data_IF_417029572323
#
_entry.id   IF_417029572323
#
_cell.length_a   1.000
_cell.length_b   1.000
_cell.length_c   1.000
_cell.angle_alpha   90.00
_cell.angle_beta   90.00
_cell.angle_gamma   90.00
#
_symmetry.space_group_name_H-M   'P 1'
#
loop_
_entity.id
_entity.type
_entity.pdbx_description
1 polymer ?
#
# COMPACT_ATOMS: atom_id res chain seq x y z
N UNK A 1 -14.80 15.33 -0.53
CA UNK A 1 -14.47 14.45 -1.57
C UNK A 1 -14.76 14.74 -2.85
N UNK A 2 -13.15 14.81 -2.84
CA UNK A 2 -12.40 15.09 -4.09
C UNK A 2 -12.35 13.79 -5.03
N UNK A 3 -13.33 13.45 -5.99
CA UNK A 3 -13.59 12.55 -6.88
C UNK A 3 -12.39 12.53 -7.45
N UNK A 4 -11.40 11.53 -7.62
CA UNK A 4 -9.97 11.16 -8.22
C UNK A 4 -10.59 10.91 -10.04
N UNK A 5 -11.50 11.69 -10.50
CA UNK A 5 -12.07 11.93 -11.86
C UNK A 5 -11.58 13.55 -12.28
N UNK A 6 -11.09 13.56 -13.64
CA UNK A 6 -11.14 14.74 -14.33
C UNK A 6 -11.96 15.78 -13.89
N UNK A 7 -11.45 16.81 -13.87
CA UNK A 7 -12.25 18.38 -13.44
C UNK A 7 -12.57 18.38 -15.07
N UNK A 8 -13.96 18.72 -14.99
CA UNK A 8 -14.56 18.98 -16.38
C UNK A 8 -14.76 20.54 -15.92
N UNK A 9 -14.01 21.34 -16.68
CA UNK A 9 -14.48 23.21 -16.34
C UNK A 9 -15.53 23.25 -17.73
N UNK A 10 -16.68 23.93 -17.63
CA UNK A 10 -17.54 23.96 -17.96
C UNK A 10 -18.96 25.40 -18.05
N UNK A 11 -19.13 25.88 -18.92
CA UNK A 11 -20.53 26.73 -18.78
C UNK A 11 -21.12 26.26 -19.30
N UNK A 12 -22.70 25.56 -18.42
CA UNK A 12 -24.29 24.84 -18.95
C UNK A 12 -23.85 23.99 -19.17
N UNK A 13 -23.44 22.71 -18.77
CA UNK A 13 -23.03 20.85 -19.29
C UNK A 13 -22.37 21.05 -20.67
N UNK A 14 -21.47 22.43 -21.11
CA UNK A 14 -20.80 21.84 -21.81
C UNK A 14 -19.07 21.81 -21.25
N UNK A 15 -18.53 21.09 -21.77
CA UNK A 15 -16.68 20.94 -20.99
C UNK A 15 -16.30 22.09 -21.63
N UNK A 16 -15.56 23.32 -21.62
CA UNK A 16 -14.99 24.20 -22.51
C UNK A 16 -13.43 23.87 -22.00
N UNK A 17 -12.92 23.19 -20.86
CA UNK A 17 -12.13 22.28 -20.91
C UNK A 17 -11.47 21.30 -20.33
N UNK A 18 -10.97 20.17 -20.65
CA UNK A 18 -10.53 18.89 -19.65
C UNK A 18 -8.55 19.08 -19.73
N UNK A 19 -8.46 19.26 -18.88
CA UNK A 19 -6.96 18.67 -18.51
C UNK A 19 -6.22 17.58 -17.96
N UNK A 20 -6.18 16.89 -19.06
CA UNK A 20 -5.72 15.64 -19.12
C UNK A 20 -3.96 15.46 -18.97
N UNK A 21 -3.53 14.94 -18.02
CA UNK A 21 -2.29 15.07 -17.82
C UNK A 21 -1.64 13.93 -17.82
N UNK A 22 -1.23 13.41 -18.31
CA UNK A 22 -0.85 11.24 -18.03
C UNK A 22 0.55 11.62 -18.64
N UNK A 23 1.45 12.42 -19.04
CA UNK A 23 2.40 13.16 -19.16
C UNK A 23 3.58 13.45 -17.93
N UNK A 24 2.97 14.33 -17.32
CA UNK A 24 3.74 14.37 -15.77
C UNK A 24 2.92 14.85 -14.19
N UNK A 25 3.09 13.31 -14.03
CA UNK A 25 2.61 13.43 -12.71
C UNK A 25 1.30 13.14 -12.68
N UNK A 26 0.87 12.28 -13.22
CA UNK A 26 -0.81 11.39 -13.44
C UNK A 26 -2.07 11.57 -12.05
N UNK A 27 -3.06 12.33 -11.75
CA UNK A 27 -3.48 12.14 -10.29
C UNK A 27 -5.03 11.76 -10.39
N UNK A 28 -5.36 11.78 -12.04
CA UNK A 28 -7.13 11.07 -12.02
C UNK A 28 -6.74 9.57 -12.66
N UNK A 29 -8.24 9.33 -12.65
CA UNK A 29 -7.80 7.49 -12.98
C UNK A 29 -7.64 7.43 -14.64
N UNK A 30 -8.34 8.47 -15.29
CA UNK A 30 -8.03 8.44 -16.78
C UNK A 30 -6.76 9.08 -17.25
N UNK A 31 -5.95 9.59 -16.20
CA UNK A 31 -4.73 10.20 -17.03
C UNK A 31 -3.76 9.09 -16.84
N UNK A 32 -3.94 8.18 -15.86
CA UNK A 32 -3.23 6.55 -15.94
C UNK A 32 -3.76 5.82 -16.97
N UNK A 33 -4.74 6.32 -17.80
CA UNK A 33 -4.89 5.53 -18.72
C UNK A 33 -4.99 6.08 -20.56
N UNK A 34 -4.30 6.27 -20.44
CA UNK A 34 -3.47 7.37 -22.21
C UNK A 34 -3.61 5.92 -23.17
N UNK A 35 -3.19 5.01 -23.05
CA UNK A 35 -3.54 4.01 -24.28
C UNK A 35 -4.54 3.42 -24.29
N UNK A 36 -5.58 3.44 -23.28
CA UNK A 36 -7.35 2.63 -23.49
C UNK A 36 -7.77 2.88 -24.47
N UNK A 37 -8.33 2.03 -25.39
CA UNK A 37 -8.94 2.69 -26.32
C UNK A 37 -10.86 2.24 -26.56
N UNK A 38 -11.30 3.05 -26.95
CA UNK A 38 -12.76 3.01 -27.39
C UNK A 38 -13.33 1.73 -26.85
N UNK A 39 -12.90 0.71 -27.16
CA UNK A 39 -13.26 -0.89 -27.36
C UNK A 39 -13.34 -1.10 -25.59
N UNK A 40 -12.16 -0.61 -25.00
CA UNK A 40 -11.70 -1.27 -23.90
C UNK A 40 -12.59 -0.47 -22.59
N UNK A 41 -12.99 1.14 -22.88
CA UNK A 41 -13.81 1.60 -22.09
C UNK A 41 -15.79 0.99 -22.54
N UNK A 42 -15.79 0.34 -23.65
CA UNK A 42 -17.39 -0.63 -24.12
C UNK A 42 -17.42 -1.98 -23.65
N UNK A 43 -15.95 -2.22 -22.75
CA UNK A 43 -16.51 -3.73 -22.13
C UNK A 43 -16.66 -3.11 -20.94
N UNK A 44 -16.13 -2.40 -20.30
CA UNK A 44 -16.90 -2.08 -18.75
C UNK A 44 -17.82 -1.14 -18.48
N UNK A 45 -18.44 -0.64 -20.00
CA UNK A 45 -19.91 0.56 -19.87
C UNK A 45 -21.23 -0.50 -20.43
N UNK A 46 -22.24 0.39 -19.27
CA UNK A 46 -23.55 -0.23 -19.65
C UNK A 46 -24.47 0.67 -20.91
N UNK A 47 -24.99 -0.12 -21.89
CA UNK A 47 -25.39 0.10 -23.30
C UNK A 47 -27.05 0.80 -22.81
N UNK A 48 -27.50 1.27 -21.88
CA UNK A 48 -28.66 2.54 -22.44
C UNK A 48 -28.29 3.70 -22.95
N UNK A 49 -28.15 3.66 -24.05
CA UNK A 49 -28.15 4.96 -24.76
C UNK A 49 -27.50 5.43 -26.21
N UNK A 50 -26.45 4.71 -26.36
CA UNK A 50 -25.81 4.89 -27.73
C UNK A 50 -26.31 4.09 -29.31
N UNK A 51 -27.06 3.60 -29.24
CA UNK A 51 -27.46 3.11 -30.07
C UNK A 51 -26.64 1.63 -30.82
N UNK A 52 -25.83 1.18 -29.85
CA UNK A 52 -25.16 -0.26 -30.09
C UNK A 52 -26.45 -1.57 -29.12
N UNK A 53 -26.84 -2.17 -30.29
CA UNK A 53 -27.40 -3.45 -30.10
C UNK A 53 -26.92 -4.15 -29.03
N UNK A 54 -27.12 -4.24 -27.56
CA UNK A 54 -26.82 -5.19 -26.91
C UNK A 54 -25.55 -5.29 -25.85
N UNK A 55 -25.59 -3.77 -24.67
CA UNK A 55 -24.53 -3.65 -23.87
C UNK A 55 -25.45 -3.87 -22.78
N UNK A 56 -24.86 -4.80 -21.77
CA UNK A 56 -25.79 -5.37 -20.78
C UNK A 56 -24.86 -5.08 -19.51
N UNK A 57 -25.41 -4.10 -18.90
CA UNK A 57 -24.86 -3.11 -17.61
C UNK A 57 -23.75 -2.45 -17.46
N UNK A 58 -23.62 -1.67 -16.39
CA UNK A 58 -22.29 -1.10 -16.51
C UNK A 58 -21.62 -1.73 -15.27
N UNK A 59 -20.11 -2.29 -15.49
CA UNK A 59 -19.17 -2.23 -14.57
C UNK A 59 -20.21 -1.70 -12.78
N UNK A 60 -20.00 -2.35 -11.83
CA UNK A 60 -20.23 -2.55 -10.42
C UNK A 60 -18.68 -3.01 -9.58
N UNK A 61 -18.63 -2.07 -8.34
CA UNK A 61 -17.25 -2.44 -7.79
C UNK A 61 -17.81 -3.29 -6.52
N UNK A 62 -17.56 -3.85 -5.75
CA UNK A 62 -17.16 -4.87 -4.26
C UNK A 62 -16.55 -5.35 -3.28
N UNK A 63 -16.30 -4.99 -2.57
CA UNK A 63 -15.50 -5.18 -1.55
C UNK A 63 -15.97 -6.67 -0.57
N UNK A 64 -14.52 -7.57 -0.39
CA UNK A 64 -15.26 -9.06 0.00
C UNK A 64 -13.89 -8.73 0.80
N UNK A 65 -14.19 -9.41 2.27
CA UNK A 65 -13.39 -9.32 3.23
C UNK A 65 -13.02 -11.39 3.35
N UNK A 66 -11.77 -12.04 2.91
CA UNK A 66 -11.87 -13.22 2.94
C UNK A 66 -10.66 -13.77 3.87
N UNK A 67 -11.54 -13.87 5.10
CA UNK A 67 -10.31 -14.13 6.51
C UNK A 67 -10.28 -15.51 6.24
N UNK A 68 -9.25 -16.46 6.90
CA UNK A 68 -8.94 -17.72 6.89
C UNK A 68 -9.72 -18.43 7.94
N UNK A 69 -10.56 -19.36 8.22
CA UNK A 69 -11.28 -20.15 9.38
C UNK A 69 -9.93 -20.66 10.05
N UNK A 70 -8.94 -20.89 10.18
CA UNK A 70 -7.82 -20.97 11.18
C UNK A 70 -7.01 -19.78 11.81
N UNK A 71 -7.12 -18.98 12.85
CA UNK A 71 -6.48 -18.19 13.04
C UNK A 71 -5.39 -18.70 13.78
N UNK A 72 -4.82 -19.64 13.99
CA UNK A 72 -3.90 -20.04 14.88
C UNK A 72 -2.44 -19.75 14.28
N UNK A 73 -2.00 -18.76 15.25
CA UNK A 73 -0.52 -18.40 14.96
C UNK A 73 0.63 -19.26 16.07
N UNK A 74 2.01 -19.58 15.44
CA UNK A 74 2.79 -20.45 16.02
C UNK A 74 4.06 -19.88 16.06
N UNK A 75 5.13 -20.16 17.26
CA UNK A 75 5.96 -19.26 17.54
C UNK A 75 7.02 -20.06 18.20
N UNK A 76 8.81 -19.96 18.39
CA UNK A 76 9.38 -20.80 19.23
C UNK A 76 10.19 -19.08 19.38
N UNK A 77 10.73 -18.89 21.02
CA UNK A 77 11.83 -17.98 21.03
C UNK A 77 12.32 -18.67 21.93
N UNK A 78 13.69 -18.87 21.74
CA UNK A 78 14.67 -19.11 22.53
C UNK A 78 15.86 -17.73 22.51
N UNK A 79 16.08 -17.73 24.36
CA UNK A 79 16.93 -16.49 24.90
C UNK A 79 18.32 -17.19 25.64
N UNK A 80 19.16 -16.54 25.75
CA UNK A 80 20.35 -16.79 26.40
C UNK A 80 21.48 -15.77 26.25
N UNK A 81 22.50 -15.72 27.46
CA UNK A 81 23.27 -14.44 27.58
C UNK A 81 24.71 -15.56 27.52
N UNK A 82 25.84 -14.61 26.49
CA UNK A 82 27.35 -14.57 26.77
C UNK A 82 28.15 -14.48 28.08
N UNK A 83 28.89 -15.20 28.42
CA UNK A 83 29.93 -14.35 29.54
C UNK A 83 30.48 -13.51 29.40
N UNK A 84 30.18 -12.60 28.59
CA UNK A 84 30.93 -11.02 28.12
C UNK A 84 29.86 -10.35 28.41
N UNK A 85 28.31 -11.21 28.88
CA UNK A 85 27.70 -10.13 29.09
C UNK A 85 26.47 -9.58 28.09
N UNK A 86 26.77 -10.12 26.99
CA UNK A 86 25.44 -9.93 25.88
C UNK A 86 24.29 -10.60 26.13
N UNK A 87 23.12 -9.97 25.89
CA UNK A 87 22.18 -10.76 25.96
C UNK A 87 21.29 -10.74 24.65
N UNK A 88 21.12 -12.16 24.17
CA UNK A 88 20.56 -12.66 22.88
C UNK A 88 19.14 -13.40 22.90
N UNK A 89 18.61 -12.99 22.11
CA UNK A 89 17.47 -14.08 21.15
C UNK A 89 17.20 -14.43 19.85
N UNK A 90 16.76 -15.60 19.70
CA UNK A 90 16.55 -15.81 18.52
C UNK A 90 14.48 -16.53 18.40
N UNK A 91 14.11 -16.07 17.50
CA UNK A 91 12.76 -16.02 16.94
C UNK A 91 12.20 -16.39 16.03
N UNK A 92 11.39 -17.85 16.01
CA UNK A 92 10.62 -17.82 14.86
C UNK A 92 9.43 -17.64 14.54
N UNK A 93 8.48 -17.34 13.91
CA UNK A 93 7.22 -16.98 13.89
C UNK A 93 6.60 -18.06 12.79
N UNK A 94 5.82 -18.20 12.64
CA UNK A 94 5.05 -18.50 11.58
C UNK A 94 3.83 -17.87 12.01
N UNK A 95 3.21 -17.00 11.10
CA UNK A 95 1.72 -16.11 11.62
C UNK A 95 1.28 -15.44 10.35
N UNK A 96 0.08 -14.86 10.28
CA UNK A 96 -0.42 -13.95 9.52
C UNK A 96 0.03 -12.77 9.95
N UNK A 97 0.36 -12.00 8.67
CA UNK A 97 0.77 -10.94 8.37
C UNK A 97 -0.36 -9.74 9.00
N UNK A 98 0.17 -8.81 9.55
CA UNK A 98 -0.76 -8.01 10.19
C UNK A 98 -1.31 -6.72 8.97
N UNK A 99 -0.60 -6.84 8.17
CA UNK A 99 -1.48 -6.18 6.85
C UNK A 99 -2.04 -7.00 5.90
N UNK A 100 -3.12 -6.57 5.85
CA UNK A 100 -4.49 -7.52 4.89
C UNK A 100 -3.97 -7.15 3.41
N UNK A 101 -4.05 -7.94 2.74
CA UNK A 101 -3.41 -7.86 1.03
C UNK A 101 -4.79 -7.58 0.57
N UNK A 102 -5.13 -6.94 -0.65
CA UNK A 102 -5.84 -6.77 -1.71
C UNK A 102 -5.35 -6.68 -2.74
N UNK A 103 -6.60 -7.63 -2.98
CA UNK A 103 -6.17 -7.94 -4.47
C UNK A 103 -7.36 -8.22 -5.42
N UNK A 104 -7.54 -7.74 -7.00
CA UNK A 104 -8.01 -7.65 -7.73
C UNK A 104 -8.80 -7.92 -8.74
N UNK A 105 -10.33 -8.67 -9.02
CA UNK A 105 -10.56 -9.71 -9.65
C UNK A 105 -11.94 -9.43 -10.40
N UNK A 106 -12.01 -9.89 -11.50
CA UNK A 106 -13.37 -9.39 -12.44
C UNK A 106 -14.38 -10.89 -12.15
N UNK A 107 -15.28 -10.49 -11.80
CA UNK A 107 -16.25 -10.98 -11.56
C UNK A 107 -18.11 -10.98 -12.46
N UNK A 108 -18.39 -12.10 -12.76
CA UNK A 108 -20.08 -12.02 -13.46
C UNK A 108 -20.81 -11.65 -12.47
N UNK A 109 -21.46 -10.05 -12.75
CA UNK A 109 -22.08 -9.07 -11.19
C UNK A 109 -23.50 -9.94 -10.84
N UNK A 110 -23.84 -11.09 -11.80
CA UNK A 110 -25.25 -12.03 -11.44
C UNK A 110 -24.57 -13.45 -10.73
N UNK A 111 -23.45 -13.98 -11.30
CA UNK A 111 -23.19 -14.97 -10.77
C UNK A 111 -22.52 -15.12 -9.68
N UNK A 112 -21.66 -14.08 -9.71
CA UNK A 112 -20.18 -14.00 -8.80
C UNK A 112 -19.18 -14.98 -9.19
N UNK A 113 -19.23 -16.18 -10.80
CA UNK A 113 -18.89 -16.51 -11.08
C UNK A 113 -17.12 -15.49 -11.84
N UNK A 114 -15.91 -15.92 -11.36
CA UNK A 114 -14.47 -15.33 -11.98
C UNK A 114 -14.63 -15.06 -13.48
N UNK A 115 -14.25 -14.60 -13.84
CA UNK A 115 -14.11 -13.78 -15.43
C UNK A 115 -12.58 -14.07 -15.69
N UNK A 116 -12.07 -13.62 -16.79
CA UNK A 116 -10.63 -13.85 -17.68
C UNK A 116 -10.82 -12.66 -18.48
N UNK A 117 -9.63 -11.53 -17.82
CA UNK A 117 -9.24 -10.22 -19.16
C UNK A 117 -8.68 -10.94 -20.05
N UNK A 118 -9.04 -10.51 -21.39
CA UNK A 118 -8.15 -10.61 -22.53
C UNK A 118 -7.53 -9.22 -23.33
N UNK A 119 -6.30 -9.42 -23.73
CA UNK A 119 -6.01 -8.52 -24.55
C UNK A 119 -6.10 -8.78 -25.52
N UNK A 120 -6.27 -7.98 -26.97
CA UNK A 120 -6.64 -7.90 -28.20
C UNK A 120 -6.24 -7.25 -29.00
N UNK A 121 -5.52 -7.10 -30.36
CA UNK A 121 -4.81 -6.02 -30.80
C UNK A 121 -6.05 -5.44 -32.26
N UNK A 122 -6.63 -4.48 -32.35
CA UNK A 122 -7.64 -4.31 -32.74
C UNK A 122 -8.86 -4.98 -32.73
N UNK A 123 -8.88 -5.52 -31.62
CA UNK A 123 -10.04 -6.34 -30.82
C UNK A 123 -10.20 -7.49 -31.98
N UNK A 124 -8.63 -7.97 -32.55
CA UNK A 124 -8.92 -9.18 -33.44
C UNK A 124 -7.71 -10.24 -33.06
N UNK A 125 -7.18 -10.06 -32.87
CA UNK A 125 -5.47 -11.01 -32.20
C UNK A 125 -5.26 -10.77 -30.87
N UNK A 126 -5.71 -12.05 -30.11
CA UNK A 126 -5.10 -12.56 -29.00
C UNK A 126 -3.50 -12.12 -28.53
N UNK A 127 -3.13 -10.69 -27.89
CA UNK A 127 -1.95 -10.25 -27.44
C UNK A 127 -1.41 -10.85 -25.90
N UNK A 128 -0.33 -11.28 -26.23
CA UNK A 128 0.28 -11.65 -24.45
C UNK A 128 -0.05 -10.27 -23.68
N UNK A 129 -0.95 -10.80 -22.00
CA UNK A 129 -1.06 -10.03 -20.90
C UNK A 129 0.59 -9.43 -20.15
N UNK A 130 2.05 -10.51 -20.76
CA UNK A 130 3.21 -9.98 -20.26
C UNK A 130 3.12 -9.28 -20.35
N UNK A 131 3.31 -7.79 -20.04
CA UNK A 131 3.57 -6.59 -20.39
C UNK A 131 5.55 -6.28 -20.91
N UNK A 132 6.02 -6.97 -20.84
CA UNK A 132 7.43 -7.08 -21.35
C UNK A 132 7.26 -7.26 -22.54
N UNK A 133 6.53 -8.31 -23.22
CA UNK A 133 5.83 -8.38 -24.96
C UNK A 133 4.92 -7.52 -25.05
N UNK A 134 4.73 -6.94 -25.03
CA UNK A 134 3.60 -5.73 -25.15
C UNK A 134 4.31 -4.46 -25.95
N UNK A 135 6.03 -4.73 -25.92
CA UNK A 135 7.00 -3.42 -26.28
C UNK A 135 6.98 -2.49 -27.57
N UNK A 136 5.40 -3.35 -28.64
CA UNK A 136 5.18 -1.67 -29.13
C UNK A 136 4.29 -1.42 -28.64
N UNK A 137 3.52 -0.71 -27.86
CA UNK A 137 2.52 0.16 -27.57
C UNK A 137 3.03 1.56 -28.76
N UNK A 138 2.23 0.82 -30.35
CA UNK A 138 1.90 1.46 -30.83
C UNK A 138 0.53 1.84 -30.83
N UNK A 139 0.45 3.05 -29.94
CA UNK A 139 -0.81 3.45 -28.84
C UNK A 139 -2.18 3.12 -29.94
N UNK A 140 -3.03 2.70 -29.18
CA UNK A 140 -4.84 3.03 -29.24
C UNK A 140 -5.29 1.83 -29.91
N UNK A 141 -4.15 0.48 -30.40
CA UNK A 141 -4.35 -0.47 -30.71
C UNK A 141 -4.80 -1.89 -29.94
N UNK A 142 -4.21 -1.58 -28.85
CA UNK A 142 -4.30 -3.12 -27.72
C UNK A 142 -5.85 -2.67 -27.04
N UNK A 143 -6.70 -3.56 -26.79
CA UNK A 143 -8.17 -3.41 -26.54
C UNK A 143 -8.23 -4.37 -25.37
N UNK A 144 -8.77 -4.17 -24.41
CA UNK A 144 -8.85 -4.89 -22.98
C UNK A 144 -10.56 -5.56 -23.18
N UNK A 145 -10.39 -7.20 -23.30
CA UNK A 145 -12.12 -7.37 -23.52
C UNK A 145 -12.26 -8.69 -22.42
N UNK A 146 -13.30 -8.72 -21.97
CA UNK A 146 -13.72 -9.64 -20.37
C UNK A 146 -14.34 -10.65 -20.93
N UNK A 147 -14.07 -12.02 -20.60
CA UNK A 147 -14.83 -13.28 -20.89
C UNK A 147 -15.19 -13.87 -19.82
N UNK A 148 -16.10 -15.20 -19.99
CA UNK A 148 -16.12 -15.62 -19.01
C UNK A 148 -14.77 -16.75 -19.59
N UNK A 149 -14.79 -17.83 -18.65
CA UNK A 149 -13.01 -18.74 -18.26
C UNK A 149 -13.42 -19.65 -19.53
N UNK A 150 -14.74 -19.69 -20.01
CA UNK A 150 -14.67 -20.80 -21.29
C UNK A 150 -14.50 -20.38 -22.87
N UNK A 151 -14.22 -18.51 -22.66
CA UNK A 151 -14.53 -17.55 -23.90
C UNK A 151 -15.47 -18.11 -24.63
N UNK A 152 -16.24 -18.20 -24.07
CA UNK A 152 -17.63 -18.35 -24.87
C UNK A 152 -18.96 -17.39 -24.76
N UNK A 153 -18.31 -15.98 -23.74
CA UNK A 153 -19.38 -15.22 -23.28
C UNK A 153 -18.71 -14.14 -23.05
N UNK A 154 -18.73 -12.93 -24.03
CA UNK A 154 -18.21 -11.46 -23.92
C UNK A 154 -18.70 -10.84 -23.02
N UNK A 155 -18.25 -10.32 -22.24
CA UNK A 155 -18.93 -8.87 -21.42
C UNK A 155 -18.83 -7.31 -22.15
N UNK A 156 -19.64 -6.53 -22.10
CA UNK A 156 -19.79 -4.96 -22.40
C UNK A 156 -20.44 -5.08 -23.53
N UNK A 157 -20.63 -4.38 -24.58
CA UNK A 157 -20.97 -3.91 -26.04
C UNK A 157 -20.01 -4.99 -27.04
N UNK A 158 -18.88 -5.31 -26.82
CA UNK A 158 -18.39 -5.36 -28.09
C UNK A 158 -17.78 -7.47 -27.78
N UNK A 159 -18.08 -8.69 -28.81
CA UNK A 159 -17.84 -9.48 -29.13
C UNK A 159 -17.10 -9.88 -30.42
N UNK A 160 -15.78 -9.66 -30.12
CA UNK A 160 -14.90 -10.15 -31.45
C UNK A 160 -15.19 -10.88 -32.35
N UNK A 161 -16.17 -11.80 -32.35
CA UNK A 161 -16.55 -13.07 -33.13
C UNK A 161 -17.78 -12.85 -33.55
N UNK A 162 -18.59 -11.97 -33.43
CA UNK A 162 -19.46 -11.51 -34.49
C UNK A 162 -18.99 -10.53 -35.71
N UNK A 163 -17.81 -10.24 -35.48
CA UNK A 163 -17.48 -9.82 -37.02
C UNK A 163 -16.57 -10.73 -37.74
N UNK A 164 -16.74 -12.23 -37.56
CA UNK A 164 -16.43 -13.57 -38.36
C UNK A 164 -14.92 -13.93 -37.82
N UNK A 165 -14.94 -13.38 -36.75
CA UNK A 165 -13.38 -13.62 -36.27
C UNK A 165 -12.70 -14.13 -34.91
N UNK A 166 -14.00 -15.09 -34.64
CA UNK A 166 -13.22 -16.16 -33.58
C UNK A 166 -14.27 -17.27 -33.42
N UNK A 167 -13.93 -18.08 -32.46
CA UNK A 167 -14.41 -19.33 -31.82
C UNK A 167 -16.34 -19.34 -32.34
N UNK A 168 -16.47 -20.33 -33.43
CA UNK A 168 -17.80 -20.48 -33.76
C UNK A 168 -18.77 -20.20 -32.04
N UNK A 169 -19.91 -19.74 -32.08
CA UNK A 169 -20.55 -19.78 -31.00
C UNK A 169 -20.54 -19.03 -29.56
N UNK A 170 -19.51 -17.78 -29.72
CA UNK A 170 -19.47 -16.98 -28.53
C UNK A 170 -20.39 -15.70 -28.71
N UNK A 171 -21.37 -15.66 -27.38
CA UNK A 171 -22.13 -14.60 -27.83
C UNK A 171 -22.13 -13.46 -26.52
N UNK A 172 -22.46 -12.39 -26.27
CA UNK A 172 -22.42 -11.22 -25.34
C UNK A 172 -23.29 -11.94 -24.12
N UNK A 173 -22.81 -11.52 -23.06
CA UNK A 173 -23.58 -12.01 -21.81
C UNK A 173 -24.15 -10.82 -21.70
N UNK A 174 -25.59 -11.28 -20.62
CA UNK A 174 -26.66 -10.41 -20.64
C UNK A 174 -26.06 -9.71 -19.15
N UNK A 175 -25.21 -10.66 -18.51
CA UNK A 175 -24.93 -9.73 -16.64
C UNK A 175 -24.08 -8.78 -17.12
N UNK A 176 -24.19 -8.07 -15.86
CA UNK A 176 -22.73 -7.25 -15.55
C UNK A 176 -21.53 -7.61 -15.61
N UNK A 177 -20.08 -6.99 -15.12
CA UNK A 177 -19.16 -7.16 -14.76
C UNK A 177 -19.27 -6.61 -13.07
N UNK A 178 -18.21 -6.95 -12.28
CA UNK A 178 -18.31 -6.62 -10.82
C UNK A 178 -16.40 -6.71 -10.61
N UNK A 179 -16.26 -5.77 -10.53
CA UNK A 179 -14.55 -5.39 -10.29
C UNK A 179 -14.43 -5.72 -8.81
N UNK A 180 -14.18 -6.79 -7.90
CA UNK A 180 -13.92 -7.10 -6.98
C UNK A 180 -12.72 -6.95 -6.17
N UNK A 181 -12.89 -6.15 -5.03
CA UNK A 181 -11.16 -5.74 -4.41
C UNK A 181 -11.68 -6.94 -3.01
N UNK A 182 -10.72 -8.03 -3.17
CA UNK A 182 -10.49 -9.26 -1.83
C UNK A 182 -9.70 -9.03 -1.52
N UNK A 183 -9.88 -9.01 0.37
CA UNK A 183 -9.05 -8.55 1.47
C UNK A 183 -8.91 -9.95 1.96
N UNK A 184 -7.78 -10.56 1.53
CA UNK A 184 -7.13 -11.58 2.66
C UNK A 184 -6.08 -11.20 3.75
N UNK A 185 -5.61 -12.16 4.67
CA UNK A 185 -4.17 -12.78 5.35
C UNK A 185 -3.57 -13.62 4.79
N UNK A 186 -2.34 -13.18 4.56
CA UNK A 186 -1.55 -13.78 4.27
C UNK A 186 -0.51 -14.52 5.48
N UNK A 187 -0.15 -15.95 5.11
CA UNK A 187 0.06 -16.40 5.99
C UNK A 187 2.08 -16.59 5.38
N UNK A 188 3.00 -16.00 6.76
CA UNK A 188 4.15 -15.33 6.57
C UNK A 188 5.28 -16.50 7.39
N UNK A 189 6.06 -16.14 7.22
CA UNK A 189 7.26 -16.63 8.06
C UNK A 189 8.30 -15.45 8.84
N UNK A 190 8.86 -15.47 9.96
CA UNK A 190 9.44 -14.12 10.84
C UNK A 190 10.40 -14.72 11.25
N UNK A 191 11.52 -14.87 10.99
CA UNK A 191 12.33 -14.97 11.74
C UNK A 191 13.41 -13.94 12.28
N UNK A 192 13.06 -13.49 13.55
CA UNK A 192 13.71 -12.75 14.01
C UNK A 192 15.00 -12.89 15.07
N UNK A 193 16.00 -11.93 15.61
CA UNK A 193 16.79 -11.81 16.42
C UNK A 193 16.97 -10.40 17.23
N UNK A 194 17.42 -10.89 18.12
CA UNK A 194 17.93 -9.53 19.11
C UNK A 194 19.08 -9.71 19.83
N UNK A 195 19.89 -8.39 20.30
CA UNK A 195 20.89 -8.65 21.48
C UNK A 195 20.98 -7.34 21.89
N UNK A 196 21.40 -7.09 22.80
CA UNK A 196 21.57 -6.12 23.64
C UNK A 196 22.91 -6.36 24.80
N UNK A 197 24.11 -5.14 24.99
CA UNK A 197 24.66 -4.91 26.04
C UNK A 197 25.01 -3.77 26.46
N UNK A 198 25.63 -3.87 27.55
CA UNK A 198 25.88 -2.53 28.17
C UNK A 198 27.71 -2.43 28.23
N UNK A 199 27.85 -1.14 27.87
CA UNK A 199 29.20 -0.71 28.09
C UNK A 199 29.58 0.42 28.88
N UNK A 200 30.31 -0.24 30.08
CA UNK A 200 30.80 0.60 31.80
C UNK A 200 32.00 1.20 30.78
N UNK A 201 32.89 1.49 30.22
CA UNK A 201 34.03 1.64 29.84
C UNK A 201 33.97 3.29 29.68
N UNK A 202 32.55 4.05 29.46
CA UNK A 202 32.36 5.35 29.41
C UNK A 202 31.82 6.19 30.53
N UNK A 203 32.50 6.85 30.33
CA UNK A 203 31.94 8.53 31.38
C UNK A 203 30.23 7.80 31.65
N UNK A 204 29.33 7.90 30.78
CA UNK A 204 28.03 7.86 30.68
C UNK A 204 27.54 6.63 30.36
N UNK A 205 27.06 5.91 31.58
CA UNK A 205 26.39 4.31 31.42
C UNK A 205 25.26 4.53 29.57
N UNK A 206 25.72 3.83 28.59
CA UNK A 206 25.56 3.54 27.29
C UNK A 206 25.41 2.07 27.30
N UNK A 207 23.68 1.42 26.68
CA UNK A 207 23.33 0.26 26.34
C UNK A 207 22.91 0.51 24.53
N UNK A 208 23.96 -0.56 24.09
CA UNK A 208 23.59 -0.64 22.71
C UNK A 208 22.72 -1.95 22.50
N UNK A 209 21.58 -1.93 21.66
CA UNK A 209 20.61 -2.93 21.27
C UNK A 209 21.05 -2.87 20.12
N UNK A 210 20.45 -4.11 19.24
CA UNK A 210 20.02 -4.94 18.03
C UNK A 210 18.64 -5.38 17.96
N UNK A 211 18.31 -5.18 16.72
CA UNK A 211 16.87 -5.90 16.20
C UNK A 211 17.24 -6.35 15.04
N UNK A 212 16.79 -7.50 14.59
CA UNK A 212 17.06 -7.95 13.11
C UNK A 212 15.58 -8.86 12.80
N UNK A 213 14.49 -9.03 11.70
CA UNK A 213 13.98 -9.22 11.32
C UNK A 213 13.70 -9.66 9.64
N UNK A 214 13.76 -11.21 9.53
CA UNK A 214 13.80 -11.63 8.01
C UNK A 214 12.19 -12.14 8.12
N UNK A 215 10.89 -11.43 7.75
CA UNK A 215 9.75 -12.03 6.74
C UNK A 215 9.81 -12.33 5.21
N UNK A 216 9.66 -13.53 4.99
CA UNK A 216 9.51 -14.44 4.24
C UNK A 216 8.18 -14.52 3.30
N UNK A 217 7.94 -14.34 2.51
CA UNK A 217 6.28 -14.53 1.56
C UNK A 217 5.41 -13.37 2.06
N UNK A 218 5.91 -12.09 2.33
CA UNK A 218 5.21 -10.86 3.20
C UNK A 218 4.46 -10.53 1.41
N UNK A 219 3.33 -9.78 1.18
CA UNK A 219 2.45 -9.60 0.41
C UNK A 219 2.78 -7.86 -0.23
N UNK A 220 3.53 -7.56 -1.38
CA UNK A 220 3.37 -6.39 -1.83
C UNK A 220 3.00 -5.75 -3.15
N UNK A 221 1.79 -4.71 -3.06
CA UNK A 221 1.33 -4.16 -4.56
C UNK A 221 2.63 -3.95 -5.53
N UNK A 222 2.38 -4.43 -6.72
CA UNK A 222 3.04 -4.04 -7.64
C UNK A 222 2.52 -3.80 -8.99
N UNK A 223 3.07 -2.27 -9.29
CA UNK A 223 2.34 -1.81 -10.10
C UNK A 223 2.74 -1.70 -11.48
N UNK A 224 2.21 -1.80 -12.46
CA UNK A 224 2.49 -1.80 -13.81
C UNK A 224 1.88 -1.19 -14.95
N UNK A 225 2.63 0.43 -14.93
CA UNK A 225 2.04 1.74 -15.79
C UNK A 225 1.27 0.92 -17.36
N UNK A 226 2.38 0.10 -17.67
CA UNK A 226 2.12 -0.13 -19.20
C UNK A 226 0.64 -1.12 -19.15
N UNK A 227 0.57 -2.00 -18.32
CA UNK A 227 -0.76 -2.54 -18.59
C UNK A 227 -2.06 -1.48 -18.02
N UNK A 228 -1.73 -0.65 -17.17
CA UNK A 228 -2.51 0.64 -16.73
C UNK A 228 -2.77 1.36 -17.57
N UNK A 229 -1.76 1.51 -18.41
CA UNK A 229 -2.03 2.52 -19.66
C UNK A 229 -2.84 2.44 -20.49
N UNK A 230 -3.31 0.90 -20.88
CA UNK A 230 -4.36 0.38 -21.49
C UNK A 230 -5.83 0.26 -20.98
N UNK A 231 -6.20 -0.22 -20.02
CA UNK A 231 -7.17 -0.14 -19.20
C UNK A 231 -7.10 -1.22 -18.16
N UNK A 232 -5.85 -2.26 -18.77
CA UNK A 232 -6.09 -3.49 -17.72
C UNK A 232 -5.89 -3.90 -15.96
N UNK A 233 -6.88 -2.77 -15.42
CA UNK A 233 -6.77 -2.63 -14.35
C UNK A 233 -6.37 -4.03 -13.40
N UNK A 234 -6.61 -5.14 -13.47
CA UNK A 234 -6.54 -6.68 -12.92
C UNK A 234 -4.87 -6.94 -12.66
N UNK A 235 -4.29 -6.64 -14.12
CA UNK A 235 -3.03 -6.76 -14.59
C UNK A 235 -1.63 -6.27 -14.22
N UNK A 236 -2.39 -4.87 -13.88
CA UNK A 236 -1.84 -3.73 -13.39
C UNK A 236 -1.37 -3.31 -12.16
N UNK A 237 -2.31 -3.84 -10.81
CA UNK A 237 -1.93 -3.95 -9.96
C UNK A 237 -2.48 -5.37 -9.24
N UNK A 238 -1.00 -6.18 -9.01
CA UNK A 238 -0.66 -7.52 -8.76
C UNK A 238 -0.28 -6.97 -7.30
N UNK A 239 -0.40 -8.14 -6.32
CA UNK A 239 0.44 -8.05 -5.22
C UNK A 239 1.25 -9.39 -5.37
N UNK A 240 2.61 -9.15 -5.71
CA UNK A 240 3.83 -10.33 -5.49
C UNK A 240 4.06 -10.22 -3.88
N UNK A 241 4.67 -11.67 -4.23
CA UNK A 241 5.55 -12.29 -2.82
C UNK A 241 6.65 -11.54 -2.87
N UNK A 242 7.06 -11.10 -1.75
CA UNK A 242 8.03 -10.54 -1.50
C UNK A 242 9.16 -10.66 -0.11
N UNK A 243 10.22 -10.90 0.54
CA UNK A 243 11.35 -11.47 1.43
C UNK A 243 11.45 -9.14 1.62
N UNK A 244 10.88 -9.22 3.51
CA UNK A 244 11.80 -8.17 3.91
C UNK A 244 13.05 -8.47 5.17
N UNK A 245 14.12 -7.64 4.67
CA UNK A 245 14.88 -7.81 5.83
C UNK A 245 14.63 -6.41 6.69
N UNK A 246 14.74 -6.68 7.84
CA UNK A 246 14.13 -5.25 8.91
C UNK A 246 15.17 -5.44 10.22
N UNK A 247 15.62 -4.27 10.34
CA UNK A 247 16.72 -4.06 11.43
C UNK A 247 16.61 -2.52 12.55
N UNK A 248 17.03 -2.47 13.27
CA UNK A 248 16.92 -1.69 14.66
C UNK A 248 18.02 -1.49 15.04
N UNK A 249 18.78 -0.79 14.98
CA UNK A 249 20.05 -0.41 15.35
C UNK A 249 19.99 0.75 16.89
N UNK A 250 19.94 0.33 18.24
CA UNK A 250 19.33 1.71 19.73
C UNK A 250 20.77 1.74 20.15
N UNK A 251 21.06 2.94 20.58
CA UNK A 251 21.89 3.28 21.52
C UNK A 251 21.10 4.45 22.86
N UNK A 252 20.92 3.80 23.83
CA UNK A 252 20.43 4.75 24.78
C UNK A 252 21.83 5.00 26.24
N UNK A 253 21.27 5.91 26.28
CA UNK A 253 21.98 6.70 27.06
C UNK A 253 21.74 7.59 28.27
N UNK A 254 22.22 7.46 29.75
CA UNK A 254 21.68 8.20 30.61
C UNK A 254 22.60 9.67 31.26
N UNK A 255 21.93 10.77 31.06
CA UNK A 255 22.82 11.84 31.33
C UNK A 255 21.69 12.20 32.61
N UNK A 256 22.93 13.94 32.96
CA UNK A 256 21.91 14.85 33.89
C UNK A 256 21.16 14.44 34.84
N UNK A 257 21.68 13.67 35.77
CA UNK A 257 20.71 12.88 36.51
C UNK A 257 19.57 12.54 36.85
N UNK A 258 19.24 11.40 35.63
CA UNK A 258 17.95 10.63 34.83
C UNK A 258 17.39 11.03 33.70
N UNK A 259 17.89 11.39 33.31
CA UNK A 259 17.53 11.79 31.51
C UNK A 259 17.81 10.35 30.55
N UNK A 260 17.42 9.62 30.63
CA UNK A 260 17.13 9.02 29.37
C UNK A 260 17.06 9.41 28.07
N UNK A 261 18.43 9.44 27.12
CA UNK A 261 18.20 9.13 26.05
C UNK A 261 18.09 8.03 24.87
N UNK A 262 17.25 7.91 24.14
CA UNK A 262 17.13 6.52 23.23
C UNK A 262 17.47 7.26 21.60
N UNK A 263 18.62 6.97 21.00
CA UNK A 263 18.55 6.89 19.28
C UNK A 263 18.55 5.58 18.83
N UNK A 264 17.87 5.77 17.44
CA UNK A 264 17.74 4.40 17.11
C UNK A 264 17.24 5.01 15.44
N UNK A 265 17.82 4.05 14.95
CA UNK A 265 17.83 3.81 13.09
C UNK A 265 17.73 2.39 13.03
N UNK A 266 16.38 2.86 11.98
CA UNK A 266 15.42 1.55 11.74
C UNK A 266 15.52 1.13 10.35
N UNK A 267 15.82 0.20 9.40
CA UNK A 267 15.62 0.39 7.77
C UNK A 267 14.72 -1.26 7.78
N UNK A 268 13.92 -1.14 6.74
CA UNK A 268 13.48 -2.37 6.00
C UNK A 268 13.95 -2.28 4.82
N UNK A 269 14.46 -3.13 4.26
CA UNK A 269 14.92 -3.90 2.90
C UNK A 269 14.21 -4.45 2.35
N UNK A 270 13.94 -4.19 1.51
CA UNK A 270 12.85 -5.27 0.19
C UNK A 270 13.96 -5.94 -0.68
N UNK A 271 13.85 -7.14 -0.23
CA UNK A 271 14.78 -7.81 -0.76
C UNK A 271 14.19 -8.01 -2.44
N UNK A 272 13.25 -8.47 -2.65
CA UNK A 272 12.85 -8.36 -3.76
C UNK A 272 11.64 -7.13 -4.61
N UNK A 273 12.66 -6.07 -4.21
CA UNK A 273 12.38 -4.90 -4.64
C UNK A 273 12.08 -5.12 -6.18
N UNK A 274 11.57 -4.57 -6.79
CA UNK A 274 11.19 -4.19 -8.74
C UNK A 274 11.30 -2.78 -8.83
N UNK A 275 11.84 -2.76 -9.99
CA UNK A 275 12.02 -1.35 -10.42
C UNK A 275 12.78 -1.66 -12.20
N UNK A 276 11.50 -1.05 -12.94
CA UNK A 276 11.99 -1.60 -14.57
C UNK A 276 11.07 0.22 -14.56
N UNK A 277 12.11 0.98 -15.15
CA UNK A 277 12.24 2.35 -15.63
C UNK A 277 11.87 1.89 -17.15
N UNK A 278 10.31 2.37 -17.45
CA UNK A 278 9.63 2.21 -19.10
C UNK A 278 9.14 3.81 -19.54
N UNK A 279 9.22 3.49 -20.88
CA UNK A 279 8.72 5.23 -21.33
C UNK A 279 8.11 4.53 -22.58
N UNK A 280 6.46 4.89 -22.43
CA UNK A 280 5.76 4.71 -23.50
C UNK A 280 5.26 5.86 -24.26
N UNK A 281 4.78 5.69 -25.62
CA UNK A 281 4.32 6.66 -26.56
C UNK A 281 2.41 6.79 -26.54
N UNK A 282 2.34 7.96 -26.15
CA UNK A 282 0.45 7.94 -26.88
C UNK A 282 -0.06 8.13 -28.30
N UNK A 283 -1.33 7.32 -28.53
CA UNK A 283 -1.78 7.59 -30.07
C UNK A 283 -0.83 9.34 -31.07
N UNK A 284 -0.59 10.40 -30.04
CA UNK A 284 -0.58 11.20 -30.49
C UNK A 284 0.57 12.07 -30.33
N UNK A 285 1.88 11.10 -30.38
CA UNK A 285 3.14 10.81 -30.05
C UNK A 285 3.63 11.44 -28.55
N UNK A 286 2.77 11.91 -27.91
CA UNK A 286 3.70 12.20 -26.02
C UNK A 286 3.65 11.32 -25.74
N UNK A 287 5.27 11.33 -25.00
CA UNK A 287 5.91 10.58 -24.23
C UNK A 287 4.94 10.07 -22.76
N UNK A 288 4.86 9.01 -21.79
CA UNK A 288 4.82 8.90 -21.12
C UNK A 288 5.26 8.08 -19.72
N UNK A 289 5.57 8.09 -18.47
CA UNK A 289 6.12 6.60 -17.64
C UNK A 289 5.17 5.84 -18.18
N UNK A 290 5.90 4.47 -18.22
CA UNK A 290 4.69 3.19 -17.73
C UNK A 290 5.95 1.90 -17.08
N UNK A 291 6.76 2.48 -16.47
CA UNK A 291 7.19 2.01 -15.71
C UNK A 291 6.33 1.00 -14.61
N UNK A 292 7.05 -0.22 -14.20
CA UNK A 292 6.92 -1.50 -13.35
C UNK A 292 7.98 -1.42 -12.08
N UNK A 293 6.95 -0.92 -11.13
CA UNK A 293 7.60 -1.26 -9.61
C UNK A 293 6.80 -1.71 -8.67
N UNK A 294 7.23 -1.99 -7.44
CA UNK A 294 7.07 -2.09 -5.97
C UNK A 294 6.21 -1.29 -5.60
N UNK A 295 5.30 -0.72 -5.47
CA UNK A 295 4.65 0.37 -4.36
C UNK A 295 4.67 0.74 -3.33
N UNK A 296 4.60 1.53 -2.37
CA UNK A 296 4.35 2.23 -1.53
C UNK A 296 2.97 1.83 -0.29
N UNK A 297 2.70 0.26 0.35
CA UNK A 297 1.60 0.18 0.49
C UNK A 297 0.70 1.23 1.08
N UNK A 298 1.77 2.28 2.10
CA UNK A 298 0.92 3.06 2.59
C UNK A 298 0.51 4.19 2.51
N UNK A 299 1.04 4.65 1.35
CA UNK A 299 0.61 5.61 0.83
C UNK A 299 0.13 5.87 -0.50
N UNK A 300 0.55 4.57 -1.70
CA UNK A 300 -0.07 4.73 -2.91
C UNK A 300 -1.84 4.48 -3.02
N UNK A 301 -2.09 5.90 -3.60
CA UNK A 301 -3.27 6.42 -4.14
C UNK A 301 -2.79 6.70 -6.19
N UNK A 302 -4.04 6.53 -6.23
CA UNK A 302 -4.31 7.29 -7.65
C UNK A 302 -3.98 8.89 -7.72
N UNK A 303 -3.70 9.94 -6.47
CA UNK A 303 -3.83 11.15 -6.75
C UNK A 303 -2.73 11.64 -6.17
N UNK A 304 -1.88 10.67 -6.28
CA UNK A 304 -0.03 10.22 -5.85
C UNK A 304 0.81 9.72 -7.37
N UNK A 305 -0.23 9.35 -8.00
CA UNK A 305 0.14 9.15 -9.32
C UNK A 305 0.56 7.52 -8.65
N UNK A 306 -0.23 6.66 -8.53
CA UNK A 306 0.70 5.69 -7.63
C UNK A 306 1.98 5.23 -6.90
N UNK A 307 1.97 6.03 -6.22
CA UNK A 307 3.61 6.18 -5.48
C UNK A 307 4.42 5.13 -5.17
N UNK A 308 5.67 4.66 -5.82
CA UNK A 308 6.66 3.70 -6.02
C UNK A 308 7.57 3.90 -4.13
N UNK A 309 7.22 2.57 -3.80
CA UNK A 309 7.70 2.41 -2.55
C UNK A 309 9.30 2.51 -2.17
N UNK A 310 10.09 2.22 -1.57
CA UNK A 310 11.34 2.30 -1.20
C UNK A 310 11.87 0.75 -0.96
N UNK A 311 13.34 0.35 -2.02
CA UNK A 311 13.94 -0.77 -1.81
C UNK A 311 14.26 -0.40 -0.39
N UNK A 312 15.23 0.30 0.66
CA UNK A 312 15.72 1.08 1.70
C UNK A 312 14.97 1.88 2.42
N UNK A 313 13.78 1.07 2.88
CA UNK A 313 12.74 2.43 3.54
C UNK A 313 13.56 2.17 4.91
N UNK A 314 13.69 3.96 5.22
CA UNK A 314 14.44 3.98 6.46
C UNK A 314 13.68 5.31 7.55
N UNK A 315 14.19 5.02 8.77
CA UNK A 315 13.23 5.98 10.09
C UNK A 315 14.43 6.48 11.08
N UNK A 316 14.24 7.14 11.84
CA UNK A 316 15.34 7.83 12.54
C UNK A 316 14.51 7.90 13.60
N UNK A 317 14.82 7.38 14.41
CA UNK A 317 13.75 7.94 16.52
C UNK A 317 15.28 8.31 17.09
N UNK A 318 14.14 9.31 17.96
CA UNK A 318 14.98 10.23 19.05
C UNK A 318 13.78 10.20 20.16
N UNK A 319 14.07 9.70 21.50
CA UNK A 319 13.54 9.11 22.71
C UNK A 319 14.12 9.74 23.64
N UNK A 320 13.70 10.78 24.67
CA UNK A 320 13.57 10.89 25.66
C UNK A 320 12.73 11.31 26.76
N UNK A 321 12.84 11.10 27.88
CA UNK A 321 12.90 10.71 29.27
C UNK A 321 13.71 10.80 30.35
N UNK A 322 12.60 11.74 31.22
CA UNK A 322 13.14 12.15 32.94
C UNK A 322 11.95 12.35 33.45
N UNK A 323 12.28 11.44 34.89
CA UNK A 323 11.32 12.09 36.00
C UNK A 323 11.44 13.68 36.39
N UNK A 324 10.12 13.86 36.84
CA UNK A 324 10.09 15.81 37.40
C UNK A 324 9.23 15.24 38.84
N UNK A 325 9.28 16.42 39.46
CA UNK A 325 8.88 16.48 40.75
C UNK A 325 9.85 16.23 41.83
N UNK A 326 9.37 16.86 43.04
CA UNK A 326 10.11 15.62 44.22
C UNK A 326 9.91 14.54 44.49
N UNK A 327 10.10 13.74 44.70
CA UNK A 327 10.28 12.08 45.11
C UNK A 327 10.08 11.47 43.51
N UNK A 328 10.49 12.33 42.32
CA UNK A 328 10.16 11.76 41.34
C UNK A 328 8.30 11.38 40.92
N UNK A 329 7.45 12.20 41.19
CA UNK A 329 6.48 11.58 40.94
C UNK A 329 5.92 12.14 39.86
N UNK A 330 6.50 12.43 38.78
CA UNK A 330 6.20 12.67 37.20
C UNK A 330 7.19 12.09 36.64
N UNK A 331 6.70 12.44 35.64
CA UNK A 331 7.85 12.24 33.83
C UNK A 331 7.21 12.69 32.97
N UNK A 332 7.91 13.34 32.43
CA UNK A 332 7.91 13.43 30.96
C UNK A 332 8.43 12.38 30.19
N UNK A 333 7.92 12.62 28.75
CA UNK A 333 8.67 11.77 27.65
C UNK A 333 8.53 12.39 26.81
N UNK A 334 9.50 12.72 25.65
CA UNK A 334 9.48 12.81 24.29
C UNK A 334 9.91 11.88 22.98
N UNK A 335 8.97 11.80 22.23
CA UNK A 335 9.66 10.79 21.17
C UNK A 335 9.38 11.51 19.98
N UNK A 336 10.09 11.97 19.04
CA UNK A 336 10.61 11.93 17.88
C UNK A 336 11.39 11.05 16.64
N UNK A 337 10.20 10.39 15.69
CA UNK A 337 10.20 9.92 14.63
C UNK A 337 10.34 10.27 12.79
N UNK A 338 11.88 10.59 12.80
CA UNK A 338 11.36 10.82 11.18
C UNK A 338 11.77 9.81 10.03
N UNK A 339 10.70 10.06 9.00
CA UNK A 339 10.79 9.07 7.95
C UNK A 339 11.30 9.31 6.65
N UNK A 340 12.36 8.66 6.02
CA UNK A 340 12.29 8.94 4.39
C UNK A 340 11.21 9.73 3.91
N UNK A 341 11.88 10.58 2.78
CA UNK A 341 11.18 11.35 2.39
C UNK A 341 10.55 12.88 3.17
N UNK A 342 10.68 12.79 4.34
CA UNK A 342 10.15 14.04 5.00
C UNK A 342 8.82 13.26 5.49
N UNK A 343 8.75 12.42 6.12
CA UNK A 343 7.58 12.22 7.18
C UNK A 343 8.19 12.45 8.54
N UNK A 344 7.44 12.84 9.31
CA UNK A 344 7.50 13.13 10.59
C UNK A 344 6.57 12.96 12.05
N UNK A 345 6.48 12.51 13.17
CA UNK A 345 5.82 12.03 14.09
C UNK A 345 7.04 12.92 15.45
N UNK A 346 6.10 13.28 16.40
CA UNK A 346 6.68 13.61 17.42
C UNK A 346 5.50 13.37 18.75
N UNK A 347 5.71 12.91 19.61
CA UNK A 347 4.88 12.45 20.95
C UNK A 347 5.19 12.79 21.95
N UNK A 348 4.99 14.45 22.53
CA UNK A 348 5.53 14.88 23.68
C UNK A 348 4.14 13.92 24.68
N UNK A 349 4.24 13.43 25.98
CA UNK A 349 3.54 13.37 27.16
C UNK A 349 4.16 13.40 28.18
N UNK A 350 3.68 13.85 29.27
CA UNK A 350 3.93 14.15 30.81
C UNK A 350 2.84 13.95 31.73
N UNK A 351 3.21 12.95 32.63
CA UNK A 351 2.21 12.72 33.97
C UNK A 351 2.84 12.76 35.34
N UNK A 352 1.93 13.44 35.93
CA UNK A 352 2.08 14.09 37.65
C UNK A 352 0.97 13.20 38.41
N UNK A 353 2.19 12.35 39.16
CA UNK A 353 0.96 11.72 40.80
C UNK A 353 0.88 12.87 41.39
N UNK A 354 -0.46 13.68 41.61
CA UNK A 354 -0.79 14.28 42.61
C UNK A 354 -0.59 14.05 43.72
N UNK A 355 -1.58 12.72 44.38
CA UNK A 355 -1.52 11.65 45.37
C UNK A 355 -1.20 10.44 44.81
N UNK A 356 -0.70 9.40 45.60
CA UNK A 356 -0.95 8.19 45.82
C UNK A 356 -2.10 7.28 44.35
N UNK A 357 -3.24 7.96 45.01
CA UNK A 357 -4.40 7.46 43.61
C UNK A 357 -4.69 8.39 42.75
N UNK A 358 -4.09 9.89 42.52
CA UNK A 358 -4.51 10.59 41.64
C UNK A 358 -3.46 11.02 40.87
N UNK A 359 -3.84 10.41 39.44
CA UNK A 359 -2.61 10.66 38.50
C UNK A 359 -2.98 11.38 37.39
N UNK A 360 -2.34 12.84 36.75
CA UNK A 360 -3.19 13.23 36.01
C UNK A 360 -1.52 13.39 34.44
N UNK A 361 -2.59 13.57 33.37
CA UNK A 361 -1.23 13.26 31.98
C UNK A 361 -2.05 14.35 31.11
N UNK A 362 -1.03 14.69 30.43
CA UNK A 362 -1.53 15.33 28.95
C UNK A 362 -0.27 15.02 27.89
N UNK A 363 -0.91 14.86 26.58
CA UNK A 363 -0.14 14.50 25.41
C UNK A 363 -0.26 15.24 24.51
N UNK A 364 0.56 15.81 23.93
CA UNK A 364 0.55 16.52 22.37
C UNK A 364 1.41 15.23 21.59
N UNK A 365 0.23 14.68 20.65
CA UNK A 365 1.06 14.07 19.04
C UNK A 365 0.61 15.03 17.99
N UNK A 366 1.61 15.21 17.29
CA UNK A 366 2.03 15.67 15.88
C UNK A 366 2.75 15.30 15.11
N UNK A 367 1.52 15.09 13.88
CA UNK A 367 2.19 14.47 12.52
C UNK A 367 2.66 15.75 11.47
N UNK A 368 3.16 15.97 10.70
CA UNK A 368 4.10 16.70 9.48
C UNK A 368 5.10 15.98 8.73
N UNK A 369 5.07 16.88 7.14
CA UNK A 369 5.87 16.54 6.42
C UNK A 369 5.28 16.36 4.85
N UNK A 370 5.74 15.73 4.31
CA UNK A 370 5.34 15.18 2.84
C UNK A 370 3.75 14.23 3.24
N UNK A 371 2.88 15.14 2.32
CA UNK A 371 2.06 14.10 2.47
C UNK A 371 1.87 12.65 1.76
N UNK A 372 3.34 12.28 0.77
CA UNK A 372 3.59 11.10 0.56
C UNK A 372 4.35 10.17 1.25
N UNK A 373 4.29 10.39 2.62
CA UNK A 373 4.95 9.93 3.76
C UNK A 373 3.91 9.08 4.90
N UNK A 374 4.22 8.05 5.31
CA UNK A 374 3.45 7.14 6.02
C UNK A 374 3.09 8.40 7.58
N UNK A 375 4.22 8.97 7.91
CA UNK A 375 3.38 10.21 8.74
C UNK A 375 3.25 11.34 8.35
N UNK A 376 3.55 11.71 6.74
CA UNK A 376 3.03 13.10 6.85
C UNK A 376 1.62 13.11 6.09
N UNK A 377 0.63 12.32 5.60
CA UNK A 377 -0.26 12.12 5.41
C UNK A 377 -1.53 11.59 6.90
N UNK A 378 -0.61 11.82 8.14
CA UNK A 378 -1.58 12.31 9.67
C UNK A 378 -1.52 13.30 9.72
N UNK A 379 -0.76 14.39 8.61
CA UNK A 379 -0.91 15.76 9.56
C UNK A 379 -2.14 16.58 10.31
N UNK A 380 -3.51 16.43 9.23
CA UNK A 380 -4.91 16.32 9.86
C UNK A 380 -5.05 15.75 10.87
N UNK A 381 -4.07 14.33 11.62
CA UNK A 381 -4.49 13.26 12.99
C UNK A 381 -3.80 13.78 14.25
N UNK A 382 -2.75 15.07 14.11
CA UNK A 382 -2.46 15.45 15.11
C UNK A 382 -3.44 16.01 15.94
N UNK A 383 -3.11 15.83 17.41
CA UNK A 383 -4.44 15.76 18.60
C UNK A 383 -3.11 16.24 19.97
N UNK A 384 -4.19 16.88 20.52
CA UNK A 384 -3.93 17.44 22.18
C UNK A 384 -5.01 16.35 23.12
N UNK A 385 -4.04 15.64 23.62
CA UNK A 385 -5.20 14.77 24.87
C UNK A 385 -4.70 15.18 26.10
N UNK A 386 -6.01 14.49 27.75
CA UNK A 386 -5.40 15.26 28.50
C UNK A 386 -6.35 13.86 29.51
N UNK A 387 -5.88 13.37 30.36
CA UNK A 387 -6.14 12.38 31.51
C UNK A 387 -5.96 12.32 32.57
N UNK A 388 -6.86 11.58 33.29
CA UNK A 388 -6.64 11.81 34.80
C UNK A 388 -7.00 10.12 34.86
N UNK A 389 -6.39 9.86 35.89
CA UNK A 389 -6.33 8.22 36.62
C UNK A 389 -6.68 8.15 38.22
N UNK A 390 -7.83 7.61 38.67
CA UNK A 390 -8.24 7.38 40.16
C UNK A 390 -7.62 5.76 40.22
N UNK A 391 -6.89 5.98 41.45
CA UNK A 391 -6.47 4.47 41.76
C UNK A 391 -7.41 4.20 43.21
N UNK A 392 -8.50 2.89 43.11
CA UNK A 392 -8.81 2.52 44.14
C UNK A 392 -8.32 1.00 44.87
N UNK A 393 -7.89 1.64 46.11
CA UNK A 393 -7.14 0.60 46.58
C UNK A 393 -8.59 -0.24 47.99
N UNK A 394 -8.75 -1.09 47.56
CA UNK A 394 -9.22 -1.57 48.31
C UNK A 394 -8.28 -2.54 49.40
N UNK A 395 -9.08 -3.02 50.42
CA UNK A 395 -8.45 -2.81 51.84
C UNK A 395 -9.03 -4.62 52.37
#
# INVERSE_FOLDING_TARGET
STTALMDVEGTNGVATTVNWNPTVNPQAAFDHMPNATFSTFNTFSGGTGFGFPGAQQSMTTSYVVDNPDDEANAGFRWKNATASGINYSLNYFYHYDSNPVVDLSLHDATTGAPLVTELRNGANALVSRNSASLSDASAGTTTVLVANQAGTQYYGAFNPNTVGLGTPGSSLSTNGIDLRFTETQQRIHSLGAAFDMAVDQLEVPLVIRGEFLYDKDVMQPVVDKRLLSIGDIEGALVPEETDFFKYVLGADFTVMTNLLISAQFIQFINLDFTEETRTCTTQFGSTFDCSKYTADPTTMSVTNSLQKGWENKEFVSLFFSKPIGEEQLGRWNNITIWEEGNGWWNRLDAEYSVTDQFIVSGEWNQYWGDDNTTFGQLDESSNLQVGFKYIFEDY
#
